data_IF_839926130706
#
_entry.id   IF_839926130706
#
_cell.length_a   1.000
_cell.length_b   1.000
_cell.length_c   1.000
_cell.angle_alpha   90.00
_cell.angle_beta   90.00
_cell.angle_gamma   90.00
#
_symmetry.space_group_name_H-M   'P 1'
#
loop_
_entity.id
_entity.type
_entity.pdbx_description
1 polymer ?
#
# COMPACT_ATOMS: atom_id res chain seq x y z
N UNK A 1 -28.78 -0.09 17.44
CA UNK A 1 -28.75 0.39 16.48
C UNK A 1 -28.77 -0.50 15.04
N UNK A 2 -27.44 -0.94 15.08
CA UNK A 2 -27.53 -2.33 14.49
C UNK A 2 -27.58 -3.26 14.33
N UNK A 3 -27.37 -3.91 15.19
CA UNK A 3 -28.04 -5.33 15.53
C UNK A 3 -29.79 -5.47 15.41
N UNK A 4 -29.62 -4.27 15.92
CA UNK A 4 -31.83 -4.51 15.87
C UNK A 4 -32.18 -4.55 14.41
N UNK A 5 -31.39 -3.56 13.64
CA UNK A 5 -31.68 -3.56 11.89
C UNK A 5 -31.39 -5.47 11.02
N UNK A 6 -30.61 -5.59 11.25
CA UNK A 6 -30.16 -6.69 11.17
C UNK A 6 -30.98 -8.29 11.33
N UNK A 7 -31.28 -7.87 12.84
CA UNK A 7 -32.19 -8.95 13.17
C UNK A 7 -33.81 -8.59 12.79
N UNK A 8 -33.85 -7.42 12.47
CA UNK A 8 -35.35 -7.15 11.68
C UNK A 8 -36.03 -7.48 10.46
N UNK A 9 -34.87 -6.98 9.48
CA UNK A 9 -34.66 -7.77 8.30
C UNK A 9 -33.87 -9.13 7.64
N UNK A 10 -33.68 -9.90 8.90
CA UNK A 10 -33.71 -11.09 9.06
C UNK A 10 -35.41 -11.90 9.15
N UNK A 11 -35.86 -11.29 10.13
CA UNK A 11 -37.31 -12.01 10.35
C UNK A 11 -38.02 -11.53 9.26
N UNK A 12 -37.60 -10.24 8.70
CA UNK A 12 -38.66 -10.05 7.51
C UNK A 12 -38.36 -10.86 6.25
N UNK A 13 -36.89 -11.41 6.22
CA UNK A 13 -36.54 -12.20 5.45
C UNK A 13 -37.63 -13.80 5.44
N UNK A 14 -37.62 -14.23 7.07
CA UNK A 14 -38.05 -15.40 7.16
C UNK A 14 -39.70 -15.15 6.81
N UNK A 15 -40.20 -14.00 7.22
CA UNK A 15 -41.37 -14.04 6.92
C UNK A 15 -42.27 -13.95 5.01
N UNK A 16 -41.25 -13.53 4.39
CA UNK A 16 -41.70 -12.84 3.01
C UNK A 16 -40.91 -14.24 1.89
N UNK A 17 -40.31 -15.28 2.82
CA UNK A 17 -39.51 -15.94 1.81
C UNK A 17 -38.34 -15.38 0.77
N UNK A 18 -38.01 -15.05 1.37
CA UNK A 18 -36.86 -13.68 0.46
C UNK A 18 -35.20 -14.62 0.67
N UNK A 19 -35.33 -14.57 -0.76
CA UNK A 19 -33.96 -15.40 -1.51
C UNK A 19 -33.17 -14.84 -0.32
N UNK A 20 -32.03 -15.91 0.07
CA UNK A 20 -30.99 -15.45 0.83
C UNK A 20 -29.91 -14.05 0.13
N UNK A 21 -29.58 -14.24 -1.48
CA UNK A 21 -28.94 -13.37 -2.36
C UNK A 21 -29.89 -11.86 -1.92
N UNK A 22 -30.88 -11.92 -2.35
CA UNK A 22 -31.81 -10.44 -1.85
C UNK A 22 -31.81 -9.64 -0.60
N UNK A 23 -31.47 -10.97 0.80
CA UNK A 23 -31.30 -10.34 2.01
C UNK A 23 -29.98 -9.82 2.08
N UNK A 24 -28.78 -10.54 1.70
CA UNK A 24 -27.52 -10.20 1.59
C UNK A 24 -27.35 -8.61 0.91
N UNK A 25 -28.39 -8.59 -0.48
CA UNK A 25 -28.19 -7.67 -1.53
C UNK A 25 -28.73 -6.20 -0.10
N UNK A 26 -30.16 -6.42 0.12
CA UNK A 26 -30.61 -5.49 1.25
C UNK A 26 -30.09 -5.20 2.51
N UNK A 27 -29.14 -6.20 2.82
CA UNK A 27 -28.01 -5.93 3.90
C UNK A 27 -26.61 -4.73 3.63
N UNK A 28 -26.22 -5.70 2.47
CA UNK A 28 -25.42 -4.44 1.59
C UNK A 28 -25.59 -2.88 1.75
N UNK A 29 -27.10 -2.73 0.77
CA UNK A 29 -27.80 -1.37 0.59
C UNK A 29 -27.94 -0.86 2.37
N UNK A 30 -28.16 -1.31 2.84
CA UNK A 30 -28.73 -0.75 4.13
C UNK A 30 -26.74 -0.33 4.97
N UNK A 31 -25.91 -1.04 4.95
CA UNK A 31 -24.90 -0.99 5.35
C UNK A 31 -24.47 0.22 4.73
N UNK A 32 -24.01 0.33 3.18
CA UNK A 32 -23.92 1.57 2.48
C UNK A 32 -24.20 2.77 2.61
N UNK A 33 -25.50 2.53 3.15
CA UNK A 33 -26.83 3.88 3.41
C UNK A 33 -25.83 4.26 4.69
N UNK A 34 -25.85 3.58 5.91
CA UNK A 34 -25.23 3.67 7.03
C UNK A 34 -24.06 4.86 7.18
N UNK A 35 -23.17 3.92 6.38
CA UNK A 35 -21.80 4.26 6.21
C UNK A 35 -21.58 5.65 5.57
N UNK A 36 -22.57 5.74 4.48
CA UNK A 36 -22.54 7.43 4.11
C UNK A 36 -23.43 8.34 5.27
N UNK A 37 -23.94 7.42 5.56
CA UNK A 37 -24.87 8.83 6.75
C UNK A 37 -23.88 9.04 8.00
N UNK A 38 -23.01 8.02 8.59
CA UNK A 38 -22.15 8.18 9.58
C UNK A 38 -21.21 9.16 9.15
N UNK A 39 -20.51 9.17 7.33
CA UNK A 39 -20.02 10.08 7.07
C UNK A 39 -20.16 11.73 6.96
N UNK A 40 -21.41 11.75 6.39
CA UNK A 40 -22.33 12.76 6.76
C UNK A 40 -22.15 13.56 8.22
N UNK A 41 -22.46 12.31 9.09
CA UNK A 41 -22.74 12.91 10.75
C UNK A 41 -21.74 13.85 10.86
N UNK A 42 -20.60 13.03 10.61
CA UNK A 42 -18.90 12.99 10.87
C UNK A 42 -18.58 14.18 10.90
N UNK A 43 -18.72 14.63 9.31
CA UNK A 43 -18.35 15.85 8.47
C UNK A 43 -19.43 17.01 9.09
N UNK A 44 -21.19 16.70 9.57
CA UNK A 44 -21.80 18.08 10.10
C UNK A 44 -21.39 18.28 11.71
N UNK A 45 -20.60 17.19 12.06
CA UNK A 45 -19.75 17.54 13.63
C UNK A 45 -18.78 18.73 13.58
N UNK A 46 -17.60 17.80 12.51
CA UNK A 46 -16.87 18.48 12.49
C UNK A 46 -17.16 20.28 11.62
N UNK A 47 -17.96 20.05 10.96
CA UNK A 47 -18.31 21.89 10.33
C UNK A 47 -19.05 22.62 11.39
N UNK A 48 -19.79 21.92 12.76
CA UNK A 48 -20.32 22.46 13.91
C UNK A 48 -19.61 22.97 14.97
N UNK A 49 -18.13 22.03 14.74
CA UNK A 49 -17.29 22.26 15.87
C UNK A 49 -16.46 23.79 15.33
N UNK A 50 -16.67 23.76 13.73
CA UNK A 50 -15.56 25.34 13.50
C UNK A 50 -16.71 26.49 13.42
N UNK A 51 -18.08 26.18 14.04
CA UNK A 51 -18.91 27.54 14.01
C UNK A 51 -19.10 27.64 15.40
N UNK A 52 -18.72 27.28 16.60
CA UNK A 52 -18.92 27.64 17.54
C UNK A 52 -18.72 29.06 18.17
N UNK A 53 -19.33 29.93 18.63
CA UNK A 53 -19.25 31.66 18.83
C UNK A 53 -18.71 31.49 19.94
N UNK A 54 -17.64 32.09 20.12
CA UNK A 54 -16.45 32.10 21.52
C UNK A 54 -17.61 33.22 22.31
N UNK A 55 -17.66 33.22 23.11
CA UNK A 55 -18.37 34.29 24.54
C UNK A 55 -17.68 35.86 24.41
N UNK A 56 -18.36 37.10 24.37
CA UNK A 56 -17.17 37.86 24.18
C UNK A 56 -17.02 38.14 25.41
N UNK A 57 -15.89 37.93 26.53
CA UNK A 57 -14.97 38.69 27.22
C UNK A 57 -13.49 38.83 26.56
N UNK A 58 -12.93 39.80 26.56
CA UNK A 58 -11.40 40.40 26.18
C UNK A 58 -10.92 40.67 24.71
N UNK A 59 -10.57 42.07 24.52
CA UNK A 59 -9.86 42.15 23.39
C UNK A 59 -8.79 41.84 23.03
N UNK A 60 -8.35 40.94 22.04
CA UNK A 60 -7.41 41.09 21.46
C UNK A 60 -7.55 40.90 19.48
N UNK A 61 -7.04 42.22 18.63
CA UNK A 61 -7.40 42.25 16.98
C UNK A 61 -6.18 41.52 16.30
N UNK A 62 -6.44 40.48 15.46
CA UNK A 62 -6.38 40.29 14.42
C UNK A 62 -7.19 39.45 13.60
N UNK A 63 -7.62 40.07 11.69
CA UNK A 63 -7.54 39.51 11.24
C UNK A 63 -7.90 38.12 10.79
N UNK A 64 -9.05 37.92 10.76
CA UNK A 64 -9.95 36.89 9.65
C UNK A 64 -10.77 37.11 9.02
N UNK A 65 -10.64 37.27 7.18
CA UNK A 65 -11.00 37.35 6.14
C UNK A 65 -12.39 36.58 6.19
N UNK A 66 -13.78 37.16 5.99
CA UNK A 66 -14.99 36.12 5.90
C UNK A 66 -14.41 35.23 4.46
N UNK A 67 -14.71 34.24 4.34
CA UNK A 67 -15.47 33.16 3.10
C UNK A 67 -16.12 33.09 3.08
N UNK A 68 -17.18 33.26 1.67
CA UNK A 68 -18.34 33.55 1.66
C UNK A 68 -18.90 31.65 1.71
N UNK A 69 -20.18 31.37 2.30
CA UNK A 69 -21.03 30.09 2.16
C UNK A 69 -20.79 29.67 1.13
N UNK A 70 -21.35 30.59 -0.07
CA UNK A 70 -21.13 30.21 -1.49
C UNK A 70 -19.69 29.47 -1.98
N UNK A 71 -18.75 30.09 -1.71
CA UNK A 71 -17.09 29.09 -1.87
C UNK A 71 -17.20 27.44 -1.15
N UNK A 72 -17.64 27.57 -0.15
CA UNK A 72 -17.90 26.48 0.51
C UNK A 72 -18.50 25.14 -0.54
N UNK A 73 -20.04 25.97 -0.76
CA UNK A 73 -20.79 25.00 -1.34
C UNK A 73 -20.51 24.50 -2.95
N UNK A 74 -19.72 25.46 -3.35
CA UNK A 74 -19.22 25.13 -5.08
C UNK A 74 -17.83 23.88 -4.95
N UNK A 75 -17.53 23.97 -4.05
CA UNK A 75 -16.06 23.30 -3.44
C UNK A 75 -16.23 21.55 -3.13
N UNK A 76 -17.38 21.66 -2.55
CA UNK A 76 -17.92 20.33 -2.23
C UNK A 76 -18.93 19.80 -3.08
N UNK A 77 -19.60 20.02 -4.38
CA UNK A 77 -19.81 19.12 -5.58
C UNK A 77 -19.01 18.68 -7.13
N UNK A 78 -18.05 19.17 -6.06
CA UNK A 78 -16.70 18.72 -7.65
C UNK A 78 -16.12 17.60 -7.49
N UNK A 79 -15.84 16.87 -5.98
CA UNK A 79 -15.40 15.72 -6.06
C UNK A 79 -16.39 14.49 -6.14
N UNK A 80 -17.81 14.45 -6.27
CA UNK A 80 -18.63 13.73 -5.63
C UNK A 80 -19.31 13.44 -7.77
N UNK A 81 -19.48 14.96 -8.17
CA UNK A 81 -19.83 14.76 -9.84
C UNK A 81 -18.53 14.26 -10.07
N UNK A 82 -17.27 14.72 -10.28
CA UNK A 82 -16.03 13.89 -10.85
C UNK A 82 -15.64 12.58 -11.06
N UNK A 83 -15.83 11.88 -9.77
CA UNK A 83 -15.90 10.67 -9.90
C UNK A 83 -16.91 9.75 -10.25
N UNK A 84 -18.61 10.81 -10.92
CA UNK A 84 -19.31 9.93 -11.90
C UNK A 84 -19.70 10.12 -12.82
N UNK A 85 -18.61 11.54 -13.40
CA UNK A 85 -18.53 11.40 -14.60
C UNK A 85 -17.36 10.93 -15.91
N UNK A 86 -16.35 10.82 -14.69
CA UNK A 86 -15.14 9.68 -14.99
C UNK A 86 -15.20 8.49 -15.38
N UNK A 87 -16.51 7.92 -14.95
CA UNK A 87 -16.74 6.41 -15.12
C UNK A 87 -17.90 6.49 -16.69
N UNK A 88 -18.06 7.42 -17.31
CA UNK A 88 -18.94 7.78 -18.43
C UNK A 88 -17.79 8.18 -19.56
N UNK A 89 -17.07 8.39 -19.66
CA UNK A 89 -16.36 9.18 -20.22
C UNK A 89 -15.01 8.92 -21.45
N UNK A 90 -14.34 7.20 -21.02
CA UNK A 90 -13.67 6.77 -21.61
C UNK A 90 -13.77 5.85 -22.95
N UNK A 91 -15.27 6.00 -23.70
CA UNK A 91 -15.12 5.89 -25.14
C UNK A 91 -15.08 6.76 -25.79
N UNK A 92 -14.18 7.14 -26.63
CA UNK A 92 -14.37 8.00 -28.09
C UNK A 92 -13.44 9.00 -27.59
N UNK A 93 -12.85 9.85 -28.66
CA UNK A 93 -11.55 10.69 -28.86
C UNK A 93 -10.16 9.94 -28.51
N UNK A 94 -9.47 9.63 -29.79
CA UNK A 94 -8.86 10.09 -30.57
C UNK A 94 -8.01 9.35 -31.79
N UNK A 95 -8.60 8.92 -33.05
CA UNK A 95 -7.74 8.76 -34.39
C UNK A 95 -6.50 10.05 -35.21
N UNK A 96 -6.06 9.86 -34.88
CA UNK A 96 -5.20 10.30 -35.51
C UNK A 96 -3.76 10.95 -35.55
N UNK A 97 -3.03 10.27 -37.02
CA UNK A 97 -1.87 10.67 -37.69
C UNK A 97 -0.73 10.68 -37.17
N UNK A 98 0.16 9.28 -37.82
CA UNK A 98 1.10 9.94 -38.00
C UNK A 98 2.05 8.43 -39.45
N UNK A 99 2.18 9.22 -40.42
CA UNK A 99 2.34 9.18 -41.53
C UNK A 99 3.12 7.52 -41.68
N UNK A 100 2.84 6.96 -43.10
CA UNK A 100 3.45 5.69 -43.72
C UNK A 100 4.73 6.26 -44.55
N UNK A 101 5.45 5.72 -44.36
CA UNK A 101 6.77 5.60 -45.32
C UNK A 101 7.67 4.19 -45.18
N UNK A 102 7.41 2.97 -45.54
CA UNK A 102 8.27 1.68 -46.37
C UNK A 102 8.11 0.16 -46.12
N UNK A 103 7.57 -0.24 -47.75
CA UNK A 103 7.90 -1.84 -47.68
C UNK A 103 9.32 -1.65 -47.99
N UNK A 104 9.96 -2.55 -47.37
CA UNK A 104 10.52 -3.38 -48.39
C UNK A 104 10.79 -4.79 -47.89
N UNK A 105 10.31 -6.01 -48.57
CA UNK A 105 11.09 -7.30 -48.10
C UNK A 105 12.17 -7.28 -47.90
N UNK A 106 12.00 -8.03 -46.47
CA UNK A 106 13.54 -9.15 -45.80
C UNK A 106 12.85 -10.17 -45.26
N UNK A 107 13.09 -11.61 -45.21
CA UNK A 107 12.82 -12.55 -44.63
C UNK A 107 12.96 -12.40 -43.35
N UNK A 108 12.48 -13.93 -42.75
CA UNK A 108 12.94 -14.90 -41.25
C UNK A 108 13.03 -13.89 -40.27
N UNK A 109 12.03 -13.70 -39.46
CA UNK A 109 12.56 -13.31 -38.12
C UNK A 109 11.19 -13.84 -36.87
N UNK A 110 11.29 -14.91 -36.27
CA UNK A 110 10.24 -15.25 -35.32
C UNK A 110 10.03 -13.98 -34.63
N UNK A 111 8.93 -13.35 -34.41
CA UNK A 111 8.81 -12.54 -33.26
C UNK A 111 9.29 -12.62 -32.24
N UNK A 112 9.99 -11.91 -31.58
CA UNK A 112 10.64 -12.73 -29.87
C UNK A 112 9.68 -11.41 -29.94
N UNK A 113 8.58 -12.10 -28.80
CA UNK A 113 7.57 -11.07 -27.71
C UNK A 113 8.43 -10.37 -27.09
N UNK A 114 8.14 -9.45 -27.12
CA UNK A 114 8.84 -8.17 -25.62
C UNK A 114 8.69 -8.93 -24.91
N UNK A 115 9.95 -9.32 -24.04
CA UNK A 115 9.76 -10.56 -22.66
C UNK A 115 9.27 -9.58 -21.67
N UNK A 116 9.40 -8.14 -21.40
CA UNK A 116 8.95 -7.57 -20.49
C UNK A 116 8.07 -6.53 -20.99
N UNK A 117 6.90 -6.01 -20.86
CA UNK A 117 5.81 -5.28 -20.92
C UNK A 117 5.82 -4.01 -19.86
N UNK A 118 5.32 -3.01 -20.21
CA UNK A 118 4.61 -1.62 -19.25
C UNK A 118 3.69 -2.10 -18.96
N UNK A 119 3.92 -2.05 -17.30
CA UNK A 119 2.68 -2.23 -15.55
C UNK A 119 1.69 -1.77 -16.22
N UNK A 120 0.42 -2.15 -16.53
CA UNK A 120 -0.67 -1.29 -16.47
C UNK A 120 -2.05 -1.56 -15.22
N UNK A 121 -2.61 -0.84 -14.63
CA UNK A 121 -3.41 -0.92 -13.55
C UNK A 121 -4.62 -1.86 -14.12
N UNK A 122 -5.03 -3.29 -13.38
CA UNK A 122 -5.94 -4.03 -13.33
C UNK A 122 -6.75 -3.93 -12.45
N UNK A 123 -6.28 -3.53 -10.88
CA UNK A 123 -7.44 -3.47 -10.23
C UNK A 123 -8.18 -1.85 -10.48
N UNK A 124 -9.42 -2.05 -10.62
CA UNK A 124 -10.23 -0.76 -11.24
C UNK A 124 -11.49 -0.38 -10.43
N UNK A 125 -11.98 -1.45 -9.79
CA UNK A 125 -13.10 -1.76 -8.92
C UNK A 125 -12.65 -2.11 -7.54
N UNK A 126 -13.51 -2.62 -6.49
CA UNK A 126 -13.53 -3.51 -5.63
C UNK A 126 -13.68 -5.02 -6.08
N UNK A 127 -14.54 -5.31 -6.84
CA UNK A 127 -14.82 -6.25 -8.07
C UNK A 127 -13.19 -7.34 -8.26
N UNK A 128 -12.40 -6.31 -8.59
CA UNK A 128 -11.24 -6.77 -8.68
C UNK A 128 -10.17 -7.36 -7.79
N UNK A 129 -10.37 -6.98 -6.43
CA UNK A 129 -9.93 -7.43 -5.22
C UNK A 129 -9.96 -9.38 -5.60
N UNK A 130 -10.89 -9.67 -5.63
CA UNK A 130 -10.80 -11.35 -6.32
C UNK A 130 -9.57 -12.14 -7.20
N UNK A 131 -9.22 -11.07 -8.13
CA UNK A 131 -8.52 -11.43 -9.29
C UNK A 131 -7.60 -11.45 -8.92
N UNK A 132 -7.02 -9.80 -7.71
CA UNK A 132 -5.49 -9.77 -7.42
C UNK A 132 -5.32 -10.92 -6.87
N UNK A 133 -6.64 -11.38 -5.57
CA UNK A 133 -5.68 -12.44 -4.40
C UNK A 133 -5.61 -13.81 -5.34
N UNK A 134 -6.18 -14.27 -6.55
CA UNK A 134 -5.59 -15.09 -6.96
C UNK A 134 -5.11 -15.31 -8.03
N UNK A 135 -4.20 -14.09 -8.37
CA UNK A 135 -3.39 -13.78 -9.39
C UNK A 135 -1.80 -14.02 -8.59
N UNK A 136 -0.78 -14.43 -10.05
CA UNK A 136 0.82 -15.11 -9.78
C UNK A 136 1.47 -14.18 -8.84
N UNK A 137 1.00 -12.80 -9.37
CA UNK A 137 1.46 -11.71 -8.54
C UNK A 137 1.47 -11.59 -7.15
N UNK A 138 0.18 -11.63 -6.73
CA UNK A 138 -0.04 -11.76 -5.34
C UNK A 138 0.29 -13.15 -4.51
N UNK A 139 0.44 -14.37 -5.24
CA UNK A 139 1.36 -15.37 -4.37
C UNK A 139 2.76 -15.28 -4.43
N UNK A 140 3.34 -15.15 -5.60
CA UNK A 140 5.01 -14.28 -5.22
C UNK A 140 5.39 -13.57 -4.44
N UNK A 141 4.60 -12.02 -4.39
CA UNK A 141 4.66 -11.31 -3.41
C UNK A 141 4.50 -11.90 -2.01
N UNK A 142 3.47 -12.15 -1.35
CA UNK A 142 3.05 -12.93 -0.33
C UNK A 142 4.58 -14.53 0.10
N UNK A 143 5.07 -14.84 -0.64
CA UNK A 143 6.14 -15.98 -0.88
C UNK A 143 7.39 -14.78 -0.06
N UNK A 144 7.69 -14.19 -1.35
CA UNK A 144 8.80 -13.21 -1.12
C UNK A 144 8.78 -12.57 0.42
N UNK A 145 7.33 -11.92 0.79
CA UNK A 145 7.36 -11.50 1.96
C UNK A 145 7.71 -12.37 3.49
N UNK A 146 7.00 -13.47 2.77
CA UNK A 146 7.53 -14.69 4.03
C UNK A 146 9.03 -14.74 4.45
N UNK A 147 9.48 -15.76 3.41
CA UNK A 147 10.58 -15.84 3.01
C UNK A 147 11.66 -14.69 3.66
N UNK A 148 11.36 -13.31 3.12
CA UNK A 148 12.23 -12.07 4.04
C UNK A 148 12.16 -11.57 5.76
N UNK A 149 10.99 -12.35 6.26
CA UNK A 149 10.21 -12.48 7.20
C UNK A 149 11.05 -13.63 8.43
N UNK A 150 11.40 -14.87 7.70
CA UNK A 150 11.96 -15.81 8.37
C UNK A 150 13.54 -15.89 8.45
N UNK A 151 14.00 -15.00 6.68
CA UNK A 151 15.38 -14.94 7.31
C UNK A 151 15.78 -14.47 8.06
N UNK A 152 14.78 -13.24 9.21
CA UNK A 152 15.54 -12.32 9.98
C UNK A 152 14.55 -12.70 11.25
N UNK A 153 14.20 -14.05 11.76
CA UNK A 153 13.91 -14.71 12.44
C UNK A 153 14.71 -14.24 13.95
N UNK A 154 14.70 -13.95 15.17
CA UNK A 154 15.60 -13.55 15.88
C UNK A 154 17.05 -13.03 15.62
N UNK A 155 17.01 -12.84 14.56
CA UNK A 155 18.34 -11.63 14.14
C UNK A 155 18.20 -10.68 14.50
N UNK A 156 19.39 -9.65 15.04
CA UNK A 156 19.27 -7.98 15.08
C UNK A 156 19.67 -7.07 14.12
N UNK A 157 19.56 -6.12 13.92
CA UNK A 157 19.91 -5.42 12.76
C UNK A 157 21.07 -4.76 12.59
N UNK A 158 21.78 -4.96 14.14
CA UNK A 158 23.22 -4.54 13.96
C UNK A 158 24.46 -5.82 13.77
N UNK A 159 23.52 -7.12 13.78
CA UNK A 159 24.16 -8.58 13.24
C UNK A 159 25.33 -8.17 11.71
N UNK A 160 26.71 -8.65 12.23
CA UNK A 160 27.10 -8.80 11.11
C UNK A 160 26.60 -9.58 10.03
N UNK A 161 26.55 -8.85 8.87
CA UNK A 161 25.66 -9.44 8.19
C UNK A 161 26.10 -9.56 6.07
N UNK A 162 26.26 -10.30 5.91
CA UNK A 162 27.28 -10.41 4.29
C UNK A 162 26.63 -9.39 3.53
N UNK A 163 26.77 -8.53 3.07
CA UNK A 163 26.16 -7.99 1.89
C UNK A 163 26.84 -8.46 0.19
N UNK A 164 25.90 -8.71 -0.43
CA UNK A 164 26.29 -9.00 -2.03
C UNK A 164 26.34 -7.59 -2.84
N UNK A 165 27.65 -7.71 -3.96
CA UNK A 165 27.66 -6.52 -4.30
C UNK A 165 26.23 -5.38 -4.97
N UNK A 166 25.35 -6.55 -5.35
CA UNK A 166 24.22 -5.61 -5.80
C UNK A 166 23.61 -5.03 -4.90
N UNK A 167 22.75 -6.10 -3.55
CA UNK A 167 22.84 -5.56 -2.64
C UNK A 167 23.59 -3.82 -1.96
N UNK A 168 24.92 -3.34 -2.22
CA UNK A 168 25.08 -2.65 -1.92
C UNK A 168 25.01 -1.45 -3.02
N UNK A 169 25.44 -1.53 -4.45
CA UNK A 169 24.74 -0.42 -5.61
C UNK A 169 23.51 -0.45 -4.56
N UNK A 170 22.28 -0.91 -4.28
CA UNK A 170 21.43 -0.65 -4.35
C UNK A 170 20.96 0.32 -3.23
N UNK A 171 21.55 -0.02 -2.08
CA UNK A 171 22.03 0.61 -0.91
C UNK A 171 22.77 2.18 -1.29
N UNK A 172 23.96 2.38 -1.82
CA UNK A 172 24.43 3.56 -2.54
C UNK A 172 23.41 4.20 -3.14
N UNK A 173 23.07 3.81 -4.17
CA UNK A 173 21.32 4.34 -4.84
C UNK A 173 20.92 5.10 -4.16
N UNK A 174 20.13 4.29 -3.08
CA UNK A 174 19.57 5.21 -1.85
C UNK A 174 19.81 6.09 -0.68
N UNK A 175 21.13 5.87 -0.76
CA UNK A 175 22.14 6.85 -0.05
C UNK A 175 21.94 8.23 -0.85
N UNK A 176 22.59 7.84 -2.38
CA UNK A 176 22.41 9.08 -3.08
C UNK A 176 21.03 9.74 -3.29
N UNK A 177 19.84 9.46 -3.77
CA UNK A 177 18.63 9.69 -3.54
C UNK A 177 18.43 10.62 -1.99
N UNK A 178 18.97 10.04 -0.70
CA UNK A 178 18.59 10.90 0.19
C UNK A 178 19.54 12.34 0.19
N UNK A 179 20.46 12.15 -0.48
CA UNK A 179 21.27 13.59 -0.34
C UNK A 179 20.90 14.20 -1.54
N UNK A 180 20.16 13.86 -1.96
CA UNK A 180 19.31 15.37 -2.35
C UNK A 180 18.25 16.27 -2.07
N UNK A 181 18.18 15.22 -0.93
CA UNK A 181 16.69 15.88 -0.10
C UNK A 181 17.82 17.75 0.18
N UNK A 182 19.21 17.53 0.52
CA UNK A 182 20.26 19.18 0.71
C UNK A 182 20.27 19.87 -0.50
N UNK A 183 19.78 19.24 -1.22
CA UNK A 183 19.60 20.06 -2.99
C UNK A 183 18.49 20.99 -3.27
N UNK A 184 17.47 19.82 -2.57
CA UNK A 184 15.79 20.05 -2.79
C UNK A 184 15.43 20.52 -1.21
N UNK A 185 16.22 21.77 -0.45
CA UNK A 185 15.73 22.13 0.65
C UNK A 185 13.70 23.02 0.75
N UNK A 186 13.61 22.24 1.79
CA UNK A 186 11.90 22.94 1.78
C UNK A 186 11.76 24.35 1.68
N UNK A 187 10.93 24.29 0.48
CA UNK A 187 10.35 26.04 -0.01
C UNK A 187 9.43 26.75 1.32
N UNK A 188 9.54 28.06 1.43
CA UNK A 188 8.93 29.08 2.53
C UNK A 188 7.62 28.60 1.98
N UNK A 189 6.44 28.41 2.43
CA UNK A 189 5.38 28.06 2.14
C UNK A 189 4.31 28.74 2.27
N UNK A 190 4.55 29.79 3.16
CA UNK A 190 3.90 31.05 3.87
C UNK A 190 2.94 30.29 4.96
N UNK A 191 1.69 30.50 4.31
CA UNK A 191 0.21 29.81 4.93
C UNK A 191 -0.37 28.40 4.62
N UNK A 192 0.98 27.54 3.77
CA UNK A 192 0.16 26.25 3.40
C UNK A 192 0.87 25.45 4.24
N UNK A 193 -0.15 24.97 5.19
CA UNK A 193 0.27 23.62 6.64
C UNK A 193 0.78 22.40 6.20
N UNK A 194 0.54 21.86 4.65
CA UNK A 194 0.93 20.44 4.42
C UNK A 194 1.71 20.53 3.43
N UNK A 195 2.20 19.34 3.06
CA UNK A 195 3.17 18.94 2.20
C UNK A 195 4.07 20.39 1.24
N UNK A 196 4.93 20.08 2.01
CA UNK A 196 6.33 20.86 1.11
C UNK A 196 6.23 20.71 -0.17
N UNK A 197 6.05 22.01 -1.26
CA UNK A 197 6.33 21.90 -3.07
C UNK A 197 7.47 21.26 -3.50
N UNK A 198 9.04 21.93 -2.50
CA UNK A 198 10.17 21.03 -2.88
C UNK A 198 10.08 19.71 -3.49
N UNK A 199 9.27 18.59 -2.72
CA UNK A 199 9.25 17.10 -2.85
C UNK A 199 8.98 17.20 -4.25
N UNK A 200 8.08 18.50 -5.16
CA UNK A 200 7.77 17.72 -7.01
C UNK A 200 9.14 17.79 -7.26
N UNK A 201 10.03 19.00 -7.22
CA UNK A 201 11.29 19.21 -7.82
C UNK A 201 12.47 17.70 -7.25
N UNK A 202 12.34 16.94 -6.24
CA UNK A 202 13.22 16.63 -5.77
C UNK A 202 12.40 14.74 -6.81
N UNK A 203 10.91 15.02 -6.79
CA UNK A 203 10.58 13.83 -7.64
C UNK A 203 10.28 13.84 -8.71
N UNK A 204 10.78 15.45 -9.99
CA UNK A 204 11.25 15.44 -10.78
C UNK A 204 12.57 14.75 -11.45
N UNK A 205 13.37 15.48 -10.20
CA UNK A 205 14.56 14.81 -10.88
C UNK A 205 14.80 13.35 -10.78
N UNK A 206 13.56 12.99 -10.19
CA UNK A 206 13.98 11.32 -9.93
C UNK A 206 12.95 10.82 -11.06
N UNK A 207 12.32 11.19 -11.29
CA UNK A 207 11.82 10.51 -12.69
C UNK A 207 12.58 10.94 -14.11
N UNK A 208 13.46 12.21 -14.18
CA UNK A 208 14.03 12.02 -15.22
C UNK A 208 15.55 10.94 -14.93
N UNK A 209 15.87 10.78 -14.02
CA UNK A 209 16.89 9.84 -13.65
C UNK A 209 17.03 8.33 -12.98
N UNK A 210 15.48 7.94 -13.09
CA UNK A 210 15.07 6.82 -12.67
C UNK A 210 15.47 5.58 -13.46
N UNK A 211 15.83 5.51 -14.95
CA UNK A 211 15.82 5.19 -16.29
C UNK A 211 17.48 4.41 -16.39
N UNK A 212 18.31 5.18 -15.64
CA UNK A 212 19.49 5.60 -15.90
C UNK A 212 19.90 4.74 -13.93
N UNK A 213 19.19 4.83 -13.04
CA UNK A 213 19.42 4.31 -11.76
C UNK A 213 19.13 2.60 -11.75
N UNK A 214 17.67 2.71 -12.65
CA UNK A 214 17.72 1.29 -13.12
C UNK A 214 18.53 0.28 -13.82
N UNK A 215 18.88 0.98 -14.79
CA UNK A 215 20.12 0.26 -15.85
C UNK A 215 21.44 -0.18 -14.69
N UNK A 216 21.81 0.42 -13.48
CA UNK A 216 22.97 0.70 -13.06
C UNK A 216 23.08 -1.10 -12.51
N UNK A 217 21.86 -1.22 -11.79
CA UNK A 217 21.32 -2.78 -10.98
C UNK A 217 21.27 -3.68 -11.79
N UNK A 218 20.89 -3.54 -13.47
CA UNK A 218 21.07 -4.52 -14.27
C UNK A 218 22.15 -5.23 -14.67
N UNK A 219 22.12 -6.48 -15.26
CA UNK A 219 22.83 -7.27 -16.21
C UNK A 219 22.39 -6.30 -17.61
N UNK A 220 23.70 -6.50 -18.96
CA UNK A 220 23.17 -5.92 -20.23
C UNK A 220 21.65 -6.34 -20.87
N UNK A 221 22.15 -8.03 -20.42
CA UNK A 221 20.97 -8.65 -21.27
C UNK A 221 19.32 -8.63 -20.29
N UNK A 222 19.56 -7.54 -19.04
CA UNK A 222 18.46 -7.65 -18.42
C UNK A 222 17.91 -6.41 -18.55
N UNK A 223 18.30 -5.44 -18.74
CA UNK A 223 18.41 -3.94 -19.44
C UNK A 223 16.62 -3.57 -20.27
N UNK A 224 16.08 -4.76 -21.08
CA UNK A 224 14.67 -4.34 -21.21
C UNK A 224 13.58 -4.79 -20.12
N UNK A 225 14.26 -4.93 -18.91
CA UNK A 225 12.76 -4.93 -18.12
C UNK A 225 12.93 -3.93 -17.62
N UNK A 226 13.28 -2.83 -17.54
CA UNK A 226 13.45 -1.29 -17.08
C UNK A 226 12.35 -0.60 -17.71
N UNK A 227 11.19 -1.07 -18.64
CA UNK A 227 9.87 -0.79 -19.12
C UNK A 227 9.23 -1.16 -17.75
N UNK A 228 9.42 -2.44 -17.50
CA UNK A 228 8.78 -2.72 -16.20
C UNK A 228 9.01 -2.19 -14.74
N UNK A 229 10.18 -2.00 -14.25
CA UNK A 229 10.51 -2.04 -13.12
C UNK A 229 10.50 -0.67 -13.06
N UNK A 230 9.89 0.39 -13.91
CA UNK A 230 10.48 1.77 -13.75
C UNK A 230 9.23 2.43 -12.96
N UNK A 231 7.46 2.24 -13.09
CA UNK A 231 6.63 2.31 -12.43
C UNK A 231 6.85 2.06 -11.46
N UNK A 232 7.46 0.71 -10.82
CA UNK A 232 7.53 0.59 -9.16
C UNK A 232 8.35 1.23 -8.55
N UNK A 233 9.70 1.49 -9.05
CA UNK A 233 10.71 2.42 -8.50
C UNK A 233 9.62 3.78 -8.43
N UNK A 234 8.94 4.39 -9.13
CA UNK A 234 8.50 5.68 -9.19
C UNK A 234 7.65 5.68 -7.87
N UNK A 235 7.21 4.89 -8.11
CA UNK A 235 5.76 4.98 -6.99
C UNK A 235 6.41 4.58 -5.50
N UNK A 236 7.50 3.77 -5.62
CA UNK A 236 7.95 3.64 -4.25
C UNK A 236 8.39 4.64 -2.87
N UNK A 237 8.10 6.27 -3.72
CA UNK A 237 8.33 7.13 -2.72
C UNK A 237 7.60 8.17 -2.62
N UNK A 238 6.60 7.60 -3.09
CA UNK A 238 5.41 9.06 -2.57
C UNK A 238 4.59 9.32 -3.73
N UNK A 239 3.40 10.17 -3.75
CA UNK A 239 2.89 10.86 -5.12
C UNK A 239 3.52 12.63 -4.92
N UNK A 240 3.72 12.61 -6.27
CA UNK A 240 4.54 13.98 -6.42
C UNK A 240 3.57 15.33 -6.36
N UNK A 241 2.04 14.77 -7.00
CA UNK A 241 0.65 15.87 -6.78
C UNK A 241 0.27 16.26 -5.58
N UNK A 242 0.17 14.54 -5.05
CA UNK A 242 -0.95 14.67 -3.26
C UNK A 242 0.28 15.25 -2.16
N UNK A 243 1.47 14.96 -2.48
CA UNK A 243 2.81 15.35 -1.74
C UNK A 243 2.58 14.48 -0.51
N UNK A 244 1.78 12.90 -0.75
CA UNK A 244 1.43 12.30 0.62
C UNK A 244 2.53 10.88 -0.05
N UNK A 245 2.85 9.92 1.14
CA UNK A 245 3.39 8.68 1.27
C UNK A 245 2.39 7.72 2.32
N UNK A 246 2.50 6.01 1.96
CA UNK A 246 1.81 5.33 2.82
C UNK A 246 2.24 3.77 2.41
N UNK A 247 1.51 3.00 2.84
CA UNK A 247 1.66 1.54 2.74
C UNK A 247 1.63 0.77 1.20
N UNK A 248 1.18 0.86 0.49
CA UNK A 248 0.88 1.07 -1.14
C UNK A 248 2.29 1.29 -1.91
N UNK A 249 2.77 2.53 -1.52
CA UNK A 249 4.30 3.27 -1.82
C UNK A 249 5.33 2.15 -1.42
N UNK A 250 5.24 1.97 0.10
CA UNK A 250 6.17 0.97 0.39
C UNK A 250 5.93 -0.52 0.48
N UNK A 251 4.75 -0.85 -0.51
CA UNK A 251 4.30 -2.02 -1.13
C UNK A 251 4.94 -1.82 -2.14
N UNK A 252 4.83 -1.24 -3.32
CA UNK A 252 5.53 -0.73 -4.55
C UNK A 252 7.17 -0.90 -4.74
N UNK A 253 8.03 -0.39 -3.22
CA UNK A 253 9.16 -0.75 -3.09
C UNK A 253 9.56 -2.21 -2.67
N UNK A 254 8.86 -2.82 -2.34
CA UNK A 254 8.62 -4.40 -1.86
C UNK A 254 8.28 -5.08 -3.26
N UNK A 255 7.03 -4.60 -4.66
CA UNK A 255 7.21 -5.01 -5.92
C UNK A 255 8.44 -4.92 -6.84
N UNK A 256 9.05 -3.67 -6.38
CA UNK A 256 10.79 -3.49 -7.04
C UNK A 256 11.41 -4.69 -6.83
N UNK A 257 11.77 -4.78 -5.40
CA UNK A 257 12.83 -5.39 -4.64
C UNK A 257 12.47 -7.08 -5.29
N UNK A 258 10.87 -7.80 -5.51
CA UNK A 258 10.01 -8.68 -5.79
C UNK A 258 11.04 -8.75 -7.17
N UNK A 259 10.59 -8.20 -8.01
CA UNK A 259 11.03 -7.84 -9.65
C UNK A 259 12.35 -8.36 -10.16
N UNK A 260 13.52 -7.60 -9.29
CA UNK A 260 14.96 -7.37 -9.00
C UNK A 260 15.39 -9.12 -8.79
N UNK A 261 14.80 -9.73 -7.82
CA UNK A 261 15.23 -11.21 -7.38
C UNK A 261 14.83 -12.00 -8.80
N UNK A 262 13.65 -11.79 -9.29
CA UNK A 262 12.95 -12.34 -10.34
C UNK A 262 14.25 -12.15 -11.32
N UNK A 263 14.56 -11.17 -11.88
CA UNK A 263 15.61 -11.26 -12.39
C UNK A 263 17.35 -11.65 -12.17
N UNK A 264 16.79 -12.18 -10.72
CA UNK A 264 18.41 -12.22 -10.19
C UNK A 264 18.97 -11.77 -9.99
N UNK A 265 19.17 -10.17 -9.68
CA UNK A 265 19.97 -9.43 -9.18
C UNK A 265 19.69 -9.73 -7.92
N UNK A 266 19.24 -9.75 -6.82
CA UNK A 266 19.04 -10.36 -5.86
C UNK A 266 18.85 -12.05 -5.48
N UNK A 267 19.54 -12.83 -4.62
CA UNK A 267 19.20 -14.08 -4.71
C UNK A 267 19.17 -14.61 -3.03
N UNK A 268 18.32 -15.65 -2.76
CA UNK A 268 18.08 -16.21 -1.42
C UNK A 268 19.33 -16.01 -0.62
N UNK A 269 20.67 -15.97 -0.41
CA UNK A 269 21.23 -15.86 0.42
C UNK A 269 21.28 -14.01 0.58
N UNK A 270 20.80 -12.92 -0.07
CA UNK A 270 20.90 -11.75 -0.05
C UNK A 270 19.73 -11.45 1.08
N UNK A 271 18.72 -12.32 1.64
CA UNK A 271 17.27 -12.12 2.05
C UNK A 271 17.33 -11.57 3.53
N UNK A 272 18.56 -11.95 4.46
CA UNK A 272 18.81 -11.01 5.27
C UNK A 272 19.35 -9.78 5.17
N UNK A 273 20.12 -9.51 4.06
CA UNK A 273 20.70 -8.18 4.41
C UNK A 273 19.61 -7.04 2.99
N UNK A 274 18.73 -7.76 2.41
CA UNK A 274 17.74 -6.89 1.71
C UNK A 274 16.53 -6.48 2.53
N UNK A 275 16.29 -7.04 3.95
CA UNK A 275 15.57 -7.03 4.92
C UNK A 275 16.13 -5.96 5.95
N UNK A 276 18.02 -6.52 6.62
CA UNK A 276 18.40 -5.55 7.75
C UNK A 276 19.53 -4.22 7.21
N UNK A 277 19.27 -4.06 5.88
CA UNK A 277 20.68 -3.19 5.20
C UNK A 277 19.44 -2.54 4.30
N UNK A 278 18.93 -2.88 3.06
CA UNK A 278 18.49 -2.53 2.14
C UNK A 278 17.32 -1.65 2.52
N UNK A 279 15.64 -2.07 2.85
CA UNK A 279 15.09 -2.48 3.47
C UNK A 279 15.25 -1.32 4.42
N UNK A 280 16.21 -0.86 5.87
CA UNK A 280 16.45 0.02 6.68
C UNK A 280 16.99 1.34 6.11
N UNK A 281 17.66 1.14 5.11
CA UNK A 281 18.30 2.17 4.56
C UNK A 281 16.66 2.84 3.78
N UNK A 282 16.26 2.22 2.82
CA UNK A 282 14.95 2.73 2.50
C UNK A 282 14.33 3.30 3.36
N UNK A 283 14.07 3.13 4.74
CA UNK A 283 12.94 3.58 6.17
C UNK A 283 13.80 4.39 6.17
N UNK A 284 14.81 4.94 6.18
CA UNK A 284 15.94 5.78 6.76
C UNK A 284 15.63 7.02 5.17
N UNK A 285 15.70 6.92 4.27
CA UNK A 285 14.90 8.04 2.64
C UNK A 285 13.68 8.44 3.18
N UNK A 286 12.59 7.35 3.06
CA UNK A 286 11.47 7.79 3.41
C UNK A 286 11.05 8.60 4.83
N UNK A 287 11.74 8.39 5.72
CA UNK A 287 11.49 9.14 7.27
C UNK A 287 12.39 10.68 6.62
N UNK A 288 13.52 10.88 6.44
CA UNK A 288 14.06 12.23 5.56
C UNK A 288 13.03 12.37 4.56
N UNK A 289 12.61 11.77 3.55
CA UNK A 289 10.94 12.47 2.97
C UNK A 289 10.31 12.79 3.57
N UNK A 290 9.59 12.15 4.10
CA UNK A 290 8.71 12.81 5.72
C UNK A 290 8.49 13.83 6.21
N UNK A 291 9.55 14.36 6.89
CA UNK A 291 10.29 15.24 7.92
C UNK A 291 10.81 16.29 6.91
N UNK A 292 11.92 15.97 5.96
CA UNK A 292 12.02 17.46 4.78
C UNK A 292 10.92 18.12 4.43
N UNK A 293 9.78 17.32 3.55
CA UNK A 293 8.80 17.78 3.00
C UNK A 293 7.67 17.55 3.67
N UNK A 294 7.75 17.51 5.00
CA UNK A 294 6.31 17.41 5.81
C UNK A 294 4.88 16.64 4.77
N UNK A 295 5.43 15.48 4.40
CA UNK A 295 4.13 14.28 3.42
C UNK A 295 3.06 13.87 4.68
N UNK A 296 2.00 14.41 3.70
CA UNK A 296 0.93 13.62 4.47
C UNK A 296 0.63 12.10 4.47
N UNK A 297 0.08 11.13 5.65
CA UNK A 297 -0.36 9.90 5.17
C UNK A 297 -1.21 10.07 3.99
N UNK A 298 -0.91 8.71 3.10
CA UNK A 298 -1.70 8.36 1.91
C UNK A 298 -2.84 7.75 2.60
N UNK A 299 -4.08 8.22 2.34
CA UNK A 299 -5.68 7.32 3.08
C UNK A 299 -5.92 7.63 4.38
N UNK A 300 -7.19 7.91 4.66
CA UNK A 300 -7.81 8.25 6.02
C UNK A 300 -8.03 7.43 6.65
N UNK A 301 -6.76 6.71 7.28
CA UNK A 301 -7.13 5.53 8.45
C UNK A 301 -7.03 6.61 9.86
N UNK A 302 -6.59 7.27 10.28
CA UNK A 302 -6.22 8.00 11.34
C UNK A 302 -5.68 6.82 12.46
N UNK A 303 -6.11 7.21 13.52
CA UNK A 303 -5.84 6.25 14.40
C UNK A 303 -6.68 4.41 14.72
N UNK A 304 -6.94 4.15 13.38
CA UNK A 304 -7.30 3.10 13.07
C UNK A 304 -6.25 2.11 11.91
N UNK A 305 -5.13 3.03 11.64
CA UNK A 305 -4.43 2.38 11.19
C UNK A 305 -3.17 2.16 12.29
N UNK A 306 -2.39 0.85 11.93
CA UNK A 306 -1.31 0.79 12.67
C UNK A 306 -0.09 1.74 12.89
N UNK A 307 0.08 2.07 11.36
CA UNK A 307 1.33 3.54 11.75
C UNK A 307 0.47 4.41 10.56
N UNK A 308 1.13 5.31 10.53
CA UNK A 308 0.52 6.21 9.31
C UNK A 308 1.19 6.59 8.07
N UNK A 309 2.59 5.39 7.83
CA UNK A 309 3.41 5.81 6.76
C UNK A 309 3.16 3.87 6.48
N UNK A 310 3.63 3.39 7.28
CA UNK A 310 4.42 2.10 7.24
C UNK A 310 3.83 0.92 7.75
N UNK A 311 3.85 -0.60 7.58
CA UNK A 311 3.29 -1.50 7.84
C UNK A 311 4.46 -2.86 8.16
N UNK A 312 5.40 -2.86 7.14
CA UNK A 312 6.21 -3.98 6.91
C UNK A 312 7.49 -3.88 8.30
N UNK A 313 8.37 -2.72 8.89
CA UNK A 313 8.97 -3.07 9.70
C UNK A 313 8.40 -3.23 10.97
N UNK A 314 7.24 -3.37 11.43
CA UNK A 314 6.33 -4.08 12.14
C UNK A 314 6.92 -5.52 12.07
N UNK A 315 5.73 -6.17 10.89
CA UNK A 315 5.75 -7.49 10.11
C UNK A 315 7.30 -7.67 10.33
N UNK A 316 8.92 -7.51 10.03
CA UNK A 316 9.73 -7.67 10.31
C UNK A 316 10.54 -7.69 11.20
N UNK A 317 10.11 -6.56 11.85
CA UNK A 317 10.35 -6.14 13.61
C UNK A 317 10.01 -7.20 14.72
N UNK A 318 8.76 -7.29 14.39
CA UNK A 318 8.43 -8.89 15.42
C UNK A 318 8.43 -10.36 14.97
N UNK A 319 8.96 -10.54 13.73
CA UNK A 319 10.29 -11.83 13.65
C UNK A 319 11.40 -11.84 14.17
N UNK A 320 12.39 -10.58 14.19
CA UNK A 320 13.55 -10.42 14.95
C UNK A 320 13.22 -10.23 16.42
N UNK A 321 12.26 -10.42 16.97
CA UNK A 321 11.49 -10.72 18.36
C UNK A 321 11.65 -12.11 18.82
N UNK A 322 11.28 -13.05 17.86
CA UNK A 322 10.81 -14.16 17.79
C UNK A 322 11.95 -15.14 18.66
N UNK A 323 11.16 -16.02 20.00
CA UNK A 323 11.90 -16.54 20.76
C UNK A 323 13.22 -15.50 22.02
N UNK A 324 12.84 -14.10 21.57
CA UNK A 324 13.33 -13.09 23.16
C UNK A 324 12.64 -13.26 24.48
N UNK A 325 13.58 -14.01 25.28
CA UNK A 325 13.07 -14.02 26.25
C UNK A 325 12.67 -12.51 27.88
N UNK A 326 13.39 -11.63 26.95
CA UNK A 326 13.56 -10.26 27.82
C UNK A 326 12.75 -9.25 27.15
N UNK A 327 12.26 -9.02 25.62
CA UNK A 327 11.63 -7.94 25.42
C UNK A 327 10.47 -8.77 25.15
N UNK A 328 9.42 -8.69 25.66
CA UNK A 328 7.96 -8.82 25.38
C UNK A 328 7.18 -7.99 24.54
N UNK A 329 5.74 -8.50 23.86
CA UNK A 329 5.73 -7.26 23.43
C UNK A 329 4.79 -5.61 23.95
N UNK A 330 4.57 -6.24 24.77
CA UNK A 330 4.41 -4.58 25.87
C UNK A 330 5.74 -3.80 26.22
N UNK A 331 6.48 -4.36 25.73
CA UNK A 331 8.17 -3.43 26.24
C UNK A 331 8.12 -2.51 25.18
N UNK A 332 7.37 -2.22 24.10
CA UNK A 332 7.26 -1.29 22.93
C UNK A 332 6.52 -0.11 23.92
N UNK A 333 6.25 0.20 24.45
CA UNK A 333 5.14 0.77 25.39
C UNK A 333 6.21 1.77 26.65
N UNK A 334 7.44 0.93 26.45
CA UNK A 334 8.26 1.95 27.59
C UNK A 334 9.36 2.87 26.53
N UNK A 335 8.87 3.89 26.15
CA UNK A 335 9.90 4.95 25.97
C UNK A 335 11.31 4.46 25.99
N UNK A 336 12.03 4.32 27.31
CA UNK A 336 13.43 4.14 27.27
C UNK A 336 13.70 2.61 26.96
N UNK A 337 12.77 1.93 26.68
CA UNK A 337 13.35 0.17 26.34
C UNK A 337 13.51 0.35 24.86
N UNK A 338 12.35 1.51 24.12
CA UNK A 338 12.51 1.37 22.92
C UNK A 338 13.37 2.33 22.40
N UNK A 339 14.12 3.57 23.04
CA UNK A 339 15.15 4.22 22.72
C UNK A 339 16.89 3.34 22.78
N UNK A 340 16.48 2.40 23.65
CA UNK A 340 17.78 1.62 23.76
C UNK A 340 17.98 0.74 23.09
N UNK A 341 16.59 0.20 22.25
CA UNK A 341 16.47 -0.39 21.48
C UNK A 341 16.55 -0.77 20.00
N UNK A 342 16.16 1.07 19.58
CA UNK A 342 15.86 1.05 18.25
C UNK A 342 16.95 1.23 17.25
N UNK A 343 17.92 0.84 17.37
CA UNK A 343 18.92 0.85 16.82
C UNK A 343 19.11 -0.59 16.35
N UNK A 344 18.61 -1.76 16.68
CA UNK A 344 18.49 -3.38 17.17
C UNK A 344 17.58 -3.75 16.12
N UNK A 345 16.29 -3.17 16.32
CA UNK A 345 15.05 -4.05 15.61
C UNK A 345 14.32 -3.22 15.10
N UNK A 346 13.61 -3.59 13.69
CA UNK A 346 13.08 -2.53 13.28
C UNK A 346 11.29 -2.31 13.96
N UNK A 347 10.86 -2.76 14.80
CA UNK A 347 9.35 -2.81 15.59
C UNK A 347 9.82 -2.11 16.19
N UNK A 348 11.22 -1.71 17.32
CA UNK A 348 11.36 -0.47 18.09
C UNK A 348 12.11 0.55 17.25
N UNK A 349 12.43 0.51 16.45
CA UNK A 349 12.87 1.64 15.66
C UNK A 349 11.55 2.18 14.96
N UNK A 350 10.67 1.72 14.77
CA UNK A 350 9.46 2.25 13.94
C UNK A 350 8.54 2.70 15.47
N UNK A 351 8.84 2.32 16.35
CA UNK A 351 7.96 3.20 17.94
C UNK A 351 8.46 4.08 18.05
N UNK A 352 10.17 3.95 17.83
CA UNK A 352 10.73 5.77 18.16
C UNK A 352 10.67 6.47 16.98
N UNK A 353 10.38 5.96 16.00
CA UNK A 353 10.11 7.32 15.09
C UNK A 353 8.50 7.79 15.35
N UNK A 354 7.34 7.17 15.85
CA UNK A 354 6.06 7.44 16.24
C UNK A 354 6.20 8.60 17.61
N UNK A 355 6.74 7.56 18.63
CA UNK A 355 7.13 8.14 19.89
C UNK A 355 8.06 10.11 19.31
N UNK A 356 9.09 10.03 18.58
CA UNK A 356 9.48 11.36 18.33
C UNK A 356 8.41 12.19 17.34
N UNK A 357 7.29 11.65 16.72
CA UNK A 357 6.58 12.58 15.77
C UNK A 357 5.22 12.73 16.22
N UNK A 358 4.78 11.92 17.04
CA UNK A 358 3.09 12.32 17.51
C UNK A 358 3.46 12.80 18.87
N UNK A 359 2.81 13.60 19.47
CA UNK A 359 2.50 13.87 20.84
C UNK A 359 1.27 13.85 21.65
N UNK A 360 1.44 13.20 22.86
CA UNK A 360 0.28 12.49 23.94
C UNK A 360 0.50 11.51 24.16
N UNK A 361 -0.25 10.78 24.90
CA UNK A 361 -0.66 9.34 25.06
C UNK A 361 -0.84 8.12 24.14
N UNK A 362 0.58 7.50 24.16
CA UNK A 362 0.65 6.42 23.36
C UNK A 362 -0.73 5.73 22.60
N UNK A 363 -1.64 5.37 23.94
CA UNK A 363 -3.22 4.87 22.84
C UNK A 363 -3.69 5.68 22.60
N UNK A 364 -3.71 7.26 22.11
CA UNK A 364 -4.63 7.66 21.60
C UNK A 364 -3.98 8.47 20.41
N UNK A 365 -2.94 7.87 20.18
CA UNK A 365 -2.52 8.58 18.89
C UNK A 365 -1.81 6.65 17.95
N UNK A 366 -1.81 5.79 18.77
CA UNK A 366 -1.15 4.80 18.40
C UNK A 366 -2.14 3.53 18.20
N UNK A 367 -3.84 3.71 18.44
CA UNK A 367 -4.37 2.50 19.22
C UNK A 367 -4.36 1.02 18.92
N UNK A 368 -4.16 0.91 17.37
CA UNK A 368 -4.15 -0.65 17.32
C UNK A 368 -2.64 -1.14 18.02
N UNK A 369 -1.40 -0.63 17.74
CA UNK A 369 -0.29 -0.87 18.66
C UNK A 369 -0.39 -0.87 19.71
N UNK A 370 -1.31 -0.06 20.41
CA UNK A 370 -1.49 -0.20 22.01
C UNK A 370 -2.30 -1.53 21.99
N UNK A 371 -3.16 -1.50 21.46
CA UNK A 371 -4.16 -2.87 21.50
C UNK A 371 -3.05 -4.17 21.63
N UNK A 372 -2.77 -4.25 20.29
CA UNK A 372 -1.62 -5.29 20.06
C UNK A 372 -0.49 -5.56 21.24
N UNK A 373 -0.01 -4.49 22.23
CA UNK A 373 0.88 -4.79 23.36
C UNK A 373 0.44 -6.02 24.08
N UNK A 374 -1.00 -6.11 24.06
CA UNK A 374 -1.29 -6.93 25.12
C UNK A 374 -1.63 -8.59 24.53
N UNK A 375 -0.89 -8.61 23.30
CA UNK A 375 -0.66 -9.98 22.36
C UNK A 375 0.74 -10.74 23.61
N UNK A 376 0.41 -11.71 23.89
CA UNK A 376 1.65 -12.45 24.78
C UNK A 376 3.33 -12.99 24.23
N UNK A 377 2.96 -13.33 22.74
CA UNK A 377 4.35 -13.60 22.84
C UNK A 377 4.25 -12.84 21.30
N UNK A 378 5.80 -12.68 20.71
CA UNK A 378 6.53 -11.85 19.48
C UNK A 378 5.60 -13.24 17.96
N UNK A 379 5.85 -14.44 18.71
CA UNK A 379 5.26 -15.37 17.52
C UNK A 379 3.79 -15.04 16.94
N UNK A 380 3.08 -14.78 17.80
CA UNK A 380 1.83 -14.60 17.49
C UNK A 380 1.19 -13.09 17.25
N UNK A 381 2.40 -12.02 17.65
CA UNK A 381 2.19 -10.97 16.85
C UNK A 381 2.46 -10.58 15.54
N UNK A 382 3.74 -11.46 15.21
CA UNK A 382 4.35 -11.83 13.76
C UNK A 382 2.74 -12.26 12.73
N UNK A 383 3.03 -13.76 13.52
CA UNK A 383 1.32 -14.12 12.95
C UNK A 383 -0.03 -13.30 12.49
N UNK A 384 -0.18 -12.81 13.72
CA UNK A 384 -1.22 -11.56 13.89
C UNK A 384 -0.90 -10.57 12.40
N UNK A 385 -0.21 -9.93 12.80
CA UNK A 385 0.84 -9.06 11.59
C UNK A 385 0.96 -9.34 10.03
N UNK A 386 1.13 -10.71 9.23
CA UNK A 386 0.51 -11.03 8.60
C UNK A 386 -0.89 -11.10 7.67
N UNK A 387 -1.78 -11.46 8.93
CA UNK A 387 -3.15 -11.50 8.66
C UNK A 387 -3.49 -10.09 8.16
N UNK A 388 -2.94 -8.96 9.14
CA UNK A 388 -3.75 -7.62 9.17
C UNK A 388 -2.59 -7.02 7.74
N UNK A 389 -1.46 -7.45 7.34
CA UNK A 389 -0.89 -6.90 6.50
C UNK A 389 -1.83 -7.46 4.83
N UNK A 390 -2.17 -8.65 5.00
CA UNK A 390 -3.38 -8.92 3.93
C UNK A 390 -4.82 -8.22 4.05
N UNK A 391 -5.31 -8.09 5.32
CA UNK A 391 -7.02 -7.13 5.46
C UNK A 391 -6.59 -5.78 5.28
N UNK A 392 -5.33 -5.58 6.00
CA UNK A 392 -5.75 -3.67 6.23
C UNK A 392 -4.60 -3.10 4.63
N UNK A 393 -3.66 -3.61 3.88
CA UNK A 393 -3.10 -3.37 2.73
C UNK A 393 -3.27 -3.69 1.50
N UNK A 394 -3.49 -5.38 1.08
CA UNK A 394 -3.07 -6.23 -0.08
C UNK A 394 -4.64 -6.39 -0.53
N UNK A 395 -6.11 -6.63 0.94
CA UNK A 395 -6.92 -6.77 0.26
C UNK A 395 -7.92 -5.69 0.62
N UNK A 396 -6.78 -4.31 0.72
CA UNK A 396 -7.98 -2.81 0.75
C UNK A 396 -7.73 -2.19 -0.41
N UNK A 397 -9.18 -2.12 -1.06
CA UNK A 397 -9.22 -1.46 -2.65
C UNK A 397 -7.97 -0.02 -2.77
N UNK A 398 -8.74 0.68 -1.68
CA UNK A 398 -8.11 2.26 -1.78
C UNK A 398 -6.06 2.48 -1.99
N UNK A 399 -5.90 1.31 -1.57
CA UNK A 399 -4.00 0.95 -1.51
C UNK A 399 -4.01 0.38 -2.84
N UNK A 400 -4.79 -1.09 -2.84
CA UNK A 400 -3.89 -1.87 -3.90
C UNK A 400 -4.60 -1.01 -5.23
N UNK A 401 -5.84 -0.27 -5.47
CA UNK A 401 -5.82 0.09 -7.13
C UNK A 401 -4.70 1.26 -7.73
N UNK A 402 -3.80 1.63 -7.04
CA UNK A 402 -2.79 1.99 -7.47
C UNK A 402 -1.59 0.67 -8.49
N UNK A 403 -1.59 -0.69 -7.87
CA UNK A 403 -0.77 -1.11 -8.43
C UNK A 403 -0.91 -1.43 -9.92
N UNK A 404 0.36 -1.90 -10.37
CA UNK A 404 0.63 -2.02 -11.79
C UNK A 404 1.05 -3.33 -12.05
N UNK A 405 0.63 -4.12 -13.47
CA UNK A 405 0.61 -5.74 -13.36
C UNK A 405 1.65 -5.45 -14.81
N UNK A 406 2.59 -6.37 -15.13
CA UNK A 406 3.86 -6.70 -16.24
C UNK A 406 3.71 -7.71 -16.07
N UNK A 407 5.12 -8.45 -16.74
CA UNK A 407 5.08 -9.43 -16.81
C UNK A 407 6.15 -10.29 -16.04
N UNK A 408 6.67 -9.68 -15.16
CA UNK A 408 7.52 -10.05 -13.90
C UNK A 408 6.37 -9.60 -12.94
N UNK A 409 5.21 -8.97 -13.41
CA UNK A 409 4.61 -8.77 -11.29
C UNK A 409 3.03 -9.18 -12.07
N UNK A 410 2.43 -10.28 -12.80
CA UNK A 410 1.73 -10.77 -13.32
C UNK A 410 0.40 -10.81 -12.87
N UNK A 411 -1.31 -10.47 -13.55
CA UNK A 411 -2.35 -10.42 -12.70
C UNK A 411 -2.77 -11.78 -13.40
N UNK A 412 -1.86 -12.30 -14.00
CA UNK A 412 -2.95 -13.85 -14.36
C UNK A 412 -2.69 -14.96 -13.41
N UNK A 413 -3.79 -15.97 -13.42
CA UNK A 413 -3.82 -16.64 -12.27
C UNK A 413 -3.06 -17.64 -12.42
N UNK A 414 -2.39 -18.22 -11.31
CA UNK A 414 -1.83 -19.32 -11.60
C UNK A 414 -2.35 -20.49 -12.16
N UNK A 415 -1.80 -21.12 -13.10
CA UNK A 415 -2.59 -22.00 -14.00
C UNK A 415 -2.35 -23.19 -12.91
N UNK A 416 -3.23 -24.03 -12.58
CA UNK A 416 -3.52 -25.51 -11.79
C UNK A 416 -4.07 -25.36 -10.43
N UNK A 417 -4.95 -24.28 -10.35
CA UNK A 417 -6.02 -24.27 -9.55
C UNK A 417 -7.80 -24.25 -10.07
N UNK A 418 -8.07 -25.46 -10.44
CA UNK A 418 -9.17 -25.71 -10.97
C UNK A 418 -10.06 -25.98 -9.64
N UNK A 419 -11.42 -25.26 -9.36
CA UNK A 419 -12.12 -25.48 -7.85
C UNK A 419 -12.51 -27.03 -7.89
N UNK A 420 -11.49 -27.29 -7.20
CA UNK A 420 -11.71 -29.61 -6.60
C UNK A 420 -13.29 -29.31 -5.92
N UNK A 421 -14.18 -28.47 -6.33
CA UNK A 421 -15.30 -28.51 -5.39
C UNK A 421 -16.67 -28.44 -6.36
N UNK A 422 -16.94 -28.46 -7.25
CA UNK A 422 -17.56 -27.91 -8.45
C UNK A 422 -17.29 -28.98 -9.96
N UNK A 423 -16.92 -30.02 -9.46
CA UNK A 423 -17.57 -31.69 -10.41
C UNK A 423 -17.76 -32.74 -9.71
N UNK A 424 -19.20 -32.66 -9.02
CA UNK A 424 -19.41 -34.14 -8.16
C UNK A 424 -21.10 -33.84 -7.98
N UNK A 425 -22.07 -33.92 -9.04
CA UNK A 425 -23.62 -33.53 -8.96
C UNK A 425 -24.01 -33.87 -10.23
N UNK A 426 -24.29 -34.50 -11.29
CA UNK A 426 -24.84 -34.42 -12.53
C UNK A 426 -24.57 -36.37 -13.17
N UNK A 427 -25.44 -36.85 -12.63
CA UNK A 427 -25.24 -38.24 -13.30
C UNK A 427 -26.05 -39.46 -12.83
N UNK A 428 -27.11 -39.42 -12.72
CA UNK A 428 -28.10 -40.36 -12.49
C UNK A 428 -29.16 -40.61 -13.29
N UNK A 429 -29.37 -41.47 -13.85
CA UNK A 429 -30.56 -42.36 -14.76
C UNK A 429 -30.03 -41.57 -16.34
N UNK A 430 -30.27 -42.52 -17.12
CA UNK A 430 -30.75 -44.10 -17.11
C UNK A 430 -30.39 -44.13 -19.17
N UNK A 431 -29.92 -45.71 -19.16
CA UNK A 431 -30.37 -46.77 -20.38
C UNK A 431 -29.77 -48.22 -19.98
N UNK A 432 -30.78 -49.27 -20.75
CA UNK A 432 -30.03 -50.41 -20.48
C UNK A 432 -29.99 -50.90 -21.79
N UNK A 433 -29.43 -52.28 -21.44
CA UNK A 433 -28.99 -53.13 -22.49
C UNK A 433 -28.58 -53.10 -23.67
N UNK A 434 -26.90 -53.57 -23.78
CA UNK A 434 -27.09 -54.97 -24.82
C UNK A 434 -25.41 -55.61 -24.34
N UNK A 435 -25.79 -57.38 -24.56
CA UNK A 435 -24.98 -58.09 -25.41
C UNK A 435 -23.95 -58.00 -25.02
N UNK A 436 -22.93 -58.82 -23.98
CA UNK A 436 -22.25 -60.35 -24.32
C UNK A 436 -20.99 -60.17 -24.82
N UNK A 437 -19.69 -60.49 -24.59
CA UNK A 437 -19.01 -61.38 -24.94
C UNK A 437 -18.58 -62.30 -23.24
#
# INVERSE_FOLDING_TARGET
MEETVACDLFATMLQNNISLLDFFSALLHHIFHCAILRQIMLFLQCVTRLFVPVSPTESVTRLLVPVSPTKIVAGLFVPIHQTLLSYRSLESVELGIFRQKSKSMTNAGESVRDKYCRPERQILSVFDLTKWCRSKAYMEYMAMINELNDAVKGVVSTEDIPISPKVMDAIDILDELQKWTLEYPPEDMGTQRFGNVAFRKWYQRLTEEADDIIYSLLTAEKKSAVVELLPYFLDSFGNSTRIDYGSGHEASFLIFMLCLRKLGVFVPSDNRSLVLRLFLKYLRLIRCLQTTYRMEPAGSRGVHALDDFQFIPFLWGSSQLIGNRRLVPESYLKPDIVEMHASRNLFFDAVHYINNTKVGPFHEHSNQLWNISAVQTWEKVNSGMFKMYEAEVLKKFPVVQHFQFGSLFSIEPVKGVDDLNLTDADNGTTEAARSKC
#
